data_IF_299090576580
#
_entry.id   IF_299090576580
#
_cell.length_a   1.000
_cell.length_b   1.000
_cell.length_c   1.000
_cell.angle_alpha   90.00
_cell.angle_beta   90.00
_cell.angle_gamma   90.00
#
_symmetry.space_group_name_H-M   'P 1'
#
loop_
_entity.id
_entity.type
_entity.pdbx_description
1 polymer ?
#
# COMPACT_ATOMS: atom_id res chain seq x y z
N UNK A 1 14.70 4.03 -23.36
CA UNK A 1 15.05 4.06 -21.51
C UNK A 1 14.34 5.03 -20.96
N UNK A 2 12.86 4.45 -20.41
CA UNK A 2 11.73 5.24 -19.99
C UNK A 2 12.76 5.86 -18.48
N UNK A 3 12.67 6.69 -18.01
CA UNK A 3 12.89 7.26 -16.29
C UNK A 3 12.43 5.74 -16.15
N UNK A 4 12.62 5.48 -15.22
CA UNK A 4 11.51 4.67 -13.93
C UNK A 4 11.54 5.74 -12.84
N UNK A 5 10.16 5.76 -13.87
CA UNK A 5 9.40 6.89 -11.89
C UNK A 5 9.31 6.00 -11.02
N UNK A 6 9.65 6.97 -9.77
CA UNK A 6 9.75 5.98 -8.47
C UNK A 6 8.35 5.84 -7.84
N UNK A 7 8.08 4.77 -7.53
CA UNK A 7 7.21 4.31 -7.33
C UNK A 7 6.38 5.19 -5.94
N UNK A 8 7.00 5.92 -5.46
CA UNK A 8 7.05 7.08 -4.13
C UNK A 8 6.78 8.17 -4.73
N UNK A 9 6.78 8.60 -5.93
CA UNK A 9 6.03 9.48 -6.82
C UNK A 9 4.96 9.50 -7.44
N UNK A 10 4.60 8.84 -7.49
CA UNK A 10 3.41 7.63 -8.27
C UNK A 10 1.84 7.75 -7.23
N UNK A 11 2.73 7.48 -5.88
CA UNK A 11 1.97 7.48 -5.06
C UNK A 11 1.78 8.64 -4.33
N UNK A 12 2.72 9.60 -4.40
CA UNK A 12 2.21 11.11 -4.58
C UNK A 12 1.19 11.86 -5.09
N UNK A 13 1.29 11.36 -6.30
CA UNK A 13 0.63 12.07 -7.50
C UNK A 13 -0.94 11.27 -7.01
N UNK A 14 -1.14 10.18 -6.46
CA UNK A 14 -2.18 9.92 -6.19
C UNK A 14 -2.94 10.47 -5.00
N UNK A 15 -1.82 10.56 -3.55
CA UNK A 15 -1.80 11.21 -2.59
C UNK A 15 -2.52 12.93 -2.90
N UNK A 16 -2.33 13.37 -3.71
CA UNK A 16 -2.56 14.47 -4.65
C UNK A 16 -4.53 14.36 -4.82
N UNK A 17 -4.57 13.58 -5.34
CA UNK A 17 -5.45 13.38 -6.14
C UNK A 17 -7.16 13.34 -5.40
N UNK A 18 -6.93 12.25 -4.32
CA UNK A 18 -7.80 11.97 -3.16
C UNK A 18 -7.81 13.21 -2.28
N UNK A 19 -7.08 14.31 -2.44
CA UNK A 19 -7.11 15.73 -1.84
C UNK A 19 -6.07 15.62 -0.81
N UNK A 20 -4.98 14.71 -0.52
CA UNK A 20 -4.32 14.57 -0.19
C UNK A 20 -2.86 15.34 -0.26
N UNK A 21 -1.85 15.62 0.62
CA UNK A 21 -0.82 16.51 0.66
C UNK A 21 0.56 16.01 0.96
N UNK A 22 1.82 16.30 0.73
CA UNK A 22 2.92 15.77 1.55
C UNK A 22 2.92 15.52 3.00
N UNK A 23 2.83 16.63 3.49
CA UNK A 23 2.27 17.12 4.64
C UNK A 23 1.70 15.80 5.57
N UNK A 24 0.52 14.94 4.98
CA UNK A 24 -0.12 13.52 5.94
C UNK A 24 1.09 12.67 5.79
N UNK A 25 1.73 12.63 4.85
CA UNK A 25 2.76 11.55 4.76
C UNK A 25 3.53 12.09 6.14
N UNK A 26 4.41 12.63 5.64
CA UNK A 26 5.75 13.27 6.55
C UNK A 26 5.17 14.15 7.73
N UNK A 27 3.97 14.87 7.99
CA UNK A 27 3.62 15.58 8.89
C UNK A 27 3.67 15.19 10.83
N UNK A 28 3.07 13.58 10.15
CA UNK A 28 2.72 12.98 11.08
C UNK A 28 3.96 12.83 12.29
N UNK A 29 4.79 12.80 12.11
CA UNK A 29 5.87 12.03 12.74
C UNK A 29 5.91 10.03 12.78
N UNK A 30 4.67 9.65 12.07
CA UNK A 30 5.06 8.51 12.27
C UNK A 30 5.98 7.71 11.11
N UNK A 31 7.09 6.62 12.07
CA UNK A 31 8.02 6.03 11.43
C UNK A 31 7.65 4.59 10.88
N UNK A 32 7.53 3.98 9.48
CA UNK A 32 7.19 3.28 9.13
C UNK A 32 8.57 1.97 9.41
N UNK A 33 7.76 1.05 9.71
CA UNK A 33 8.50 0.05 10.34
C UNK A 33 8.34 -1.16 8.85
N UNK A 34 9.50 -2.09 8.79
CA UNK A 34 9.51 -3.37 8.10
C UNK A 34 8.42 -4.35 7.62
N UNK A 35 7.34 -4.40 8.93
CA UNK A 35 6.28 -5.01 8.82
C UNK A 35 5.08 -4.18 9.20
N UNK A 36 5.22 -2.84 8.56
CA UNK A 36 3.70 -2.14 8.55
C UNK A 36 3.24 -2.51 7.03
N UNK A 37 2.01 -2.67 7.07
CA UNK A 37 1.19 -2.67 5.91
C UNK A 37 0.58 -1.10 5.56
N UNK A 38 0.11 -1.30 4.60
CA UNK A 38 -1.32 0.27 4.12
C UNK A 38 -1.94 0.36 5.76
N UNK A 39 -2.52 -0.89 5.83
CA UNK A 39 -3.61 -0.37 7.18
C UNK A 39 -3.09 -0.25 8.20
N UNK A 40 -1.56 -0.58 8.86
CA UNK A 40 -1.08 -0.22 9.72
C UNK A 40 -0.47 1.14 9.85
N UNK A 41 0.24 1.45 8.66
CA UNK A 41 1.06 2.61 8.57
C UNK A 41 -0.58 3.94 8.93
N UNK A 42 -1.64 3.62 7.91
CA UNK A 42 -2.39 4.70 8.00
C UNK A 42 -3.56 4.81 9.23
N UNK A 43 -3.22 3.35 9.93
CA UNK A 43 -3.62 3.34 11.44
C UNK A 43 -3.00 4.46 12.39
N UNK A 44 -1.53 4.06 12.14
CA UNK A 44 -0.59 4.95 13.06
C UNK A 44 -0.64 6.48 12.59
N UNK A 45 -0.82 6.58 11.37
CA UNK A 45 -0.97 7.98 11.04
C UNK A 45 -2.20 8.75 11.80
N UNK A 46 -3.17 8.10 11.50
CA UNK A 46 -4.31 8.46 12.35
C UNK A 46 -4.45 8.72 13.81
N UNK A 47 -3.25 8.09 14.52
CA UNK A 47 -3.23 8.12 16.17
C UNK A 47 -2.18 9.58 16.45
N UNK A 48 -1.30 9.39 15.37
CA UNK A 48 -0.41 10.36 15.22
C UNK A 48 -1.26 12.13 14.77
N UNK A 49 -2.21 12.06 14.00
CA UNK A 49 -2.64 13.24 13.88
C UNK A 49 -3.43 13.71 15.08
N UNK A 50 -4.05 12.69 15.84
CA UNK A 50 -4.83 13.07 17.17
C UNK A 50 -4.25 13.29 18.40
N UNK A 51 -2.95 12.63 18.10
CA UNK A 51 -2.31 13.08 18.91
C UNK A 51 -1.45 14.50 18.95
N UNK A 52 -1.35 15.03 17.98
CA UNK A 52 -0.96 16.49 17.80
C UNK A 52 -2.39 17.30 18.02
N UNK A 53 -3.13 16.73 17.99
CA UNK A 53 -4.58 17.51 17.99
C UNK A 53 -5.08 18.07 16.68
N UNK A 54 -4.75 17.05 15.59
CA UNK A 54 -5.56 17.85 14.29
C UNK A 54 -6.63 16.74 14.15
N UNK A 55 -7.35 16.62 13.45
CA UNK A 55 -8.71 16.45 13.15
C UNK A 55 -8.37 15.41 12.23
N UNK A 56 -8.63 13.68 12.12
CA UNK A 56 -8.25 12.80 10.93
C UNK A 56 -8.74 13.02 10.09
N UNK A 57 -7.40 12.64 9.11
CA UNK A 57 -8.19 12.65 7.59
C UNK A 57 -8.86 11.73 7.00
N UNK A 58 -9.12 11.83 5.69
CA UNK A 58 -10.58 10.89 5.28
C UNK A 58 -9.52 9.42 5.21
N UNK A 59 -10.14 7.81 5.40
CA UNK A 59 -9.37 6.98 5.04
C UNK A 59 -8.73 7.27 3.85
N UNK A 60 -9.21 7.21 2.86
CA UNK A 60 -8.53 7.20 1.49
C UNK A 60 -7.28 8.33 1.68
N UNK A 61 -7.16 9.46 1.88
CA UNK A 61 -5.96 10.22 2.24
C UNK A 61 -5.06 9.69 3.47
N UNK A 62 -5.38 8.79 4.46
CA UNK A 62 -4.58 8.19 5.12
C UNK A 62 -4.44 6.76 4.32
N UNK A 63 -4.92 6.41 3.55
CA UNK A 63 -4.66 4.86 2.84
C UNK A 63 -3.26 5.58 1.81
N UNK A 64 -4.12 6.56 1.29
CA UNK A 64 -3.05 7.35 0.08
C UNK A 64 -1.23 7.66 0.72
N UNK A 65 -1.57 8.20 1.95
CA UNK A 65 -0.23 8.78 2.48
C UNK A 65 0.50 7.58 2.97
N UNK A 66 0.18 6.15 3.69
CA UNK A 66 0.47 5.28 4.05
C UNK A 66 1.29 4.46 3.00
N UNK A 67 0.66 4.95 1.63
CA UNK A 67 1.48 4.12 0.58
C UNK A 67 2.49 4.78 0.25
N UNK A 68 2.77 5.90 0.32
CA UNK A 68 3.88 7.00 -0.08
C UNK A 68 4.98 6.33 0.96
N UNK A 69 5.02 6.41 1.84
CA UNK A 69 5.53 5.84 3.17
C UNK A 69 5.85 4.54 3.03
N UNK A 70 5.37 3.87 2.53
CA UNK A 70 5.67 2.20 2.17
C UNK A 70 6.37 2.06 1.23
N UNK A 71 6.10 2.98 0.34
CA UNK A 71 6.72 2.89 -1.11
C UNK A 71 8.29 3.53 -1.02
N UNK A 72 8.38 4.60 0.30
CA UNK A 72 9.64 5.18 -0.20
C UNK A 72 10.66 3.95 0.93
N UNK A 73 9.80 3.85 1.86
CA UNK A 73 10.59 2.34 2.74
C UNK A 73 11.19 1.09 1.63
N UNK A 74 9.99 0.80 1.10
CA UNK A 74 10.79 -0.29 -0.10
C UNK A 74 12.40 0.27 -0.89
N UNK A 75 11.42 1.57 -1.12
CA UNK A 75 12.79 2.20 -2.60
C UNK A 75 14.16 2.25 -1.57
N UNK A 76 14.65 2.47 -0.24
CA UNK A 76 15.26 3.27 0.23
C UNK A 76 16.15 1.52 1.05
N UNK A 77 15.21 0.52 0.81
CA UNK A 77 15.73 -1.21 1.25
C UNK A 77 16.48 -1.56 -0.22
N UNK A 78 18.02 -1.57 0.11
CA UNK A 78 18.12 -2.13 -1.52
C UNK A 78 17.83 -3.78 -1.65
N UNK A 79 17.20 -4.53 -0.74
CA UNK A 79 16.69 -5.79 -1.16
C UNK A 79 15.33 -5.96 -1.32
N UNK A 80 14.53 -4.54 -1.30
CA UNK A 80 13.09 -4.39 -2.09
C UNK A 80 12.90 -3.87 -2.98
N UNK A 81 14.14 -3.46 -3.58
CA UNK A 81 14.41 -2.50 -5.33
C UNK A 81 13.29 -3.29 -6.13
N UNK A 82 12.33 -2.07 -6.50
CA UNK A 82 11.36 -2.50 -7.71
C UNK A 82 12.49 -2.90 -9.21
N UNK A 83 13.49 -2.82 -8.83
CA UNK A 83 14.61 -3.31 -9.95
C UNK A 83 14.51 -5.06 -9.53
N UNK A 84 14.28 -5.72 -9.07
CA UNK A 84 14.31 -7.03 -8.39
C UNK A 84 13.24 -7.89 -8.88
N UNK A 85 11.52 -7.12 -8.79
CA UNK A 85 10.53 -7.48 -8.92
C UNK A 85 10.45 -8.24 -10.44
N UNK A 86 9.75 -9.05 -10.36
CA UNK A 86 9.41 -9.86 -12.25
C UNK A 86 7.99 -9.80 -11.65
N UNK A 87 7.46 -9.77 -12.81
CA UNK A 87 5.98 -9.90 -13.19
C UNK A 87 5.39 -11.25 -12.95
N UNK A 88 4.69 -11.62 -12.65
CA UNK A 88 4.41 -13.24 -12.09
C UNK A 88 4.20 -13.62 -10.75
N UNK A 89 5.06 -13.30 -9.79
CA UNK A 89 4.85 -13.81 -8.51
C UNK A 89 4.00 -12.83 -7.29
N UNK A 90 3.11 -12.05 -7.44
CA UNK A 90 2.37 -10.86 -7.15
C UNK A 90 1.76 -11.79 -5.43
N UNK A 91 1.59 -10.71 -4.54
CA UNK A 91 1.03 -11.67 -2.91
C UNK A 91 0.42 -10.24 -3.29
N UNK A 92 -1.28 -11.01 -2.47
CA UNK A 92 -2.37 -10.13 -1.92
C UNK A 92 -2.22 -9.81 -0.48
N UNK A 93 -2.20 -8.51 0.00
CA UNK A 93 -2.76 -8.50 1.28
C UNK A 93 -4.11 -7.88 1.13
N UNK A 94 -5.40 -8.97 2.13
CA UNK A 94 -6.50 -8.59 2.02
C UNK A 94 -6.75 -8.35 3.53
N UNK A 95 -7.51 -6.96 3.82
CA UNK A 95 -7.65 -6.70 5.06
C UNK A 95 -9.27 -6.45 5.22
N UNK A 96 -9.65 -7.29 6.28
CA UNK A 96 -10.87 -7.52 6.90
C UNK A 96 -11.24 -6.18 8.09
N UNK A 97 -12.17 -5.96 8.30
CA UNK A 97 -12.88 -5.02 9.06
C UNK A 97 -12.75 -5.41 10.18
N UNK A 98 -12.71 -6.78 10.87
CA UNK A 98 -12.06 -7.49 12.00
C UNK A 98 -10.75 -6.90 12.52
N UNK A 99 -10.13 -6.26 11.65
CA UNK A 99 -8.44 -6.24 11.46
C UNK A 99 -7.48 -6.92 11.67
N UNK A 100 -7.88 -8.24 10.69
CA UNK A 100 -7.31 -9.12 10.18
C UNK A 100 -6.73 -8.81 8.75
N UNK A 101 -5.58 -8.78 9.09
CA UNK A 101 -5.06 -9.40 7.32
C UNK A 101 -4.65 -10.61 7.08
N UNK A 102 -4.56 -11.15 6.06
CA UNK A 102 -3.75 -12.26 5.53
C UNK A 102 -3.34 -12.25 4.26
N UNK A 103 -2.09 -12.54 4.22
CA UNK A 103 -1.65 -12.64 2.88
C UNK A 103 -1.58 -13.60 1.70
N UNK A 104 -1.73 -13.76 0.50
CA UNK A 104 -2.26 -14.66 -0.46
C UNK A 104 -1.22 -14.61 -1.74
N UNK A 105 -0.93 -15.84 -2.05
CA UNK A 105 -0.24 -15.70 -3.53
C UNK A 105 -0.95 -15.35 -4.55
N UNK A 106 -1.08 -14.50 -5.66
CA UNK A 106 -1.53 -14.26 -6.47
C UNK A 106 -1.27 -15.36 -7.75
N UNK A 107 -2.65 -16.45 -8.10
CA UNK A 107 -2.08 -17.36 -9.51
C UNK A 107 -1.97 -16.80 -10.78
N UNK A 108 -2.19 -15.35 -11.00
CA UNK A 108 -2.11 -14.89 -12.40
C UNK A 108 -0.56 -14.05 -12.11
N UNK A 109 -0.08 -13.93 -13.51
CA UNK A 109 0.86 -13.65 -13.67
C UNK A 109 0.99 -11.89 -14.59
N UNK A 110 -0.12 -12.01 -14.91
CA UNK A 110 -0.44 -10.46 -15.32
C UNK A 110 -0.81 -9.39 -14.50
N UNK A 111 -0.69 -8.20 -14.50
CA UNK A 111 -0.58 -7.63 -13.48
C UNK A 111 -2.43 -6.96 -13.57
N UNK A 112 -3.23 -7.20 -14.61
CA UNK A 112 -4.67 -6.68 -14.65
C UNK A 112 -5.08 -7.78 -14.84
N UNK A 113 -4.50 -9.07 -14.73
CA UNK A 113 -5.53 -10.28 -14.40
C UNK A 113 -5.61 -10.32 -13.41
N UNK A 114 -4.12 -10.14 -12.45
CA UNK A 114 -4.19 -10.32 -11.03
C UNK A 114 -4.42 -9.58 -10.12
N UNK A 115 -4.62 -8.13 -10.54
CA UNK A 115 -5.96 -7.29 -10.00
C UNK A 115 -7.59 -7.50 -10.37
N UNK A 116 -7.84 -8.21 -11.02
CA UNK A 116 -9.20 -8.61 -11.86
C UNK A 116 -9.36 -9.78 -10.59
N UNK A 117 -8.17 -11.03 -10.47
CA UNK A 117 -7.93 -12.10 -9.74
C UNK A 117 -8.57 -11.28 -7.87
N UNK A 118 -7.52 -10.35 -7.53
CA UNK A 118 -7.37 -9.96 -5.97
C UNK A 118 -8.87 -9.81 -5.96
N UNK A 119 -9.29 -7.93 -6.63
CA UNK A 119 -10.67 -7.70 -6.63
C UNK A 119 -11.92 -9.18 -6.42
N UNK A 120 -12.20 -9.71 -6.95
CA UNK A 120 -13.12 -11.28 -6.91
C UNK A 120 -12.58 -11.31 -5.28
N UNK A 121 -11.50 -11.45 -4.94
CA UNK A 121 -11.20 -12.28 -3.46
C UNK A 121 -11.12 -11.12 -2.41
N UNK A 122 -10.71 -9.90 -2.69
CA UNK A 122 -11.73 -8.83 -1.71
C UNK A 122 -12.89 -8.52 -1.13
N UNK A 123 -13.54 -8.48 -2.57
CA UNK A 123 -15.20 -8.87 -2.45
C UNK A 123 -15.62 -9.84 -1.87
N UNK A 124 -15.27 -11.06 -2.28
CA UNK A 124 -15.49 -12.33 -1.36
C UNK A 124 -15.41 -12.46 -0.04
N UNK A 125 -14.67 -11.81 0.40
CA UNK A 125 -13.72 -11.58 1.99
C UNK A 125 -14.70 -10.11 2.43
N UNK A 126 -15.53 -9.54 2.28
CA UNK A 126 -16.45 -8.41 2.01
C UNK A 126 -15.03 -7.30 2.80
N UNK A 127 -13.64 -7.16 2.23
CA UNK A 127 -12.72 -6.84 2.97
C UNK A 127 -13.02 -5.14 2.29
N UNK A 128 -12.73 -3.79 2.84
CA UNK A 128 -12.64 -3.09 1.90
C UNK A 128 -11.48 -2.17 1.75
N UNK A 129 -10.55 -2.69 1.90
CA UNK A 129 -8.79 -2.47 1.24
C UNK A 129 -7.82 -4.09 0.78
N UNK A 130 -7.29 -3.74 -0.22
CA UNK A 130 -6.39 -4.76 -0.47
C UNK A 130 -5.32 -4.21 -1.09
N UNK A 131 -3.98 -4.72 -0.95
CA UNK A 131 -2.75 -4.59 -1.67
C UNK A 131 -2.11 -5.32 -2.30
N UNK A 132 -1.27 -5.57 -3.46
CA UNK A 132 -0.52 -6.23 -4.15
C UNK A 132 0.44 -5.48 -3.99
N UNK A 133 1.68 -6.63 -3.52
CA UNK A 133 2.71 -6.97 -3.80
C UNK A 133 3.95 -7.21 -4.59
N UNK A 134 5.04 -7.42 -4.71
CA UNK A 134 6.05 -7.95 -5.53
C UNK A 134 6.24 -8.84 -4.14
N UNK A 135 6.91 -9.87 -4.35
CA UNK A 135 7.45 -11.17 -3.55
C UNK A 135 9.06 -10.38 -2.95
N UNK A 136 9.62 -9.63 -3.86
CA UNK A 136 11.35 -9.66 -3.92
C UNK A 136 11.11 -9.14 -2.51
N UNK A 137 12.39 -9.76 -1.67
CA UNK A 137 13.21 -8.67 -0.54
C UNK A 137 11.71 -9.21 1.20
N UNK A 138 10.89 -9.85 0.76
CA UNK A 138 9.81 -9.77 1.85
C UNK A 138 9.43 -10.85 2.21
N UNK A 139 9.08 -11.31 3.20
CA UNK A 139 8.42 -12.72 3.65
C UNK A 139 7.19 -13.01 3.31
N UNK A 140 6.34 -14.29 3.66
CA UNK A 140 5.02 -14.10 3.24
C UNK A 140 3.83 -13.85 4.52
N UNK A 141 4.73 -12.66 5.04
CA UNK A 141 3.97 -12.01 6.08
C UNK A 141 3.36 -10.92 5.48
N UNK A 142 2.24 -10.27 5.84
CA UNK A 142 1.60 -9.11 5.37
C UNK A 142 2.54 -8.00 5.42
N UNK A 143 2.24 -6.92 4.74
CA UNK A 143 3.53 -5.36 4.70
C UNK A 143 4.73 -5.62 4.01
N UNK A 144 5.42 -6.72 4.02
CA UNK A 144 6.51 -7.23 3.25
C UNK A 144 6.51 -6.88 1.95
N UNK A 145 7.86 -6.91 0.98
CA UNK A 145 7.53 -6.93 -0.50
C UNK A 145 7.16 -5.11 -1.31
N UNK A 146 7.73 -5.10 -1.99
CA UNK A 146 7.76 -3.61 -2.68
C UNK A 146 6.32 -3.80 -3.35
N UNK A 147 5.96 -2.48 -2.68
CA UNK A 147 3.95 -2.17 -3.11
C UNK A 147 3.94 -2.38 -4.80
N UNK A 148 2.76 -2.80 -5.08
CA UNK A 148 2.68 -2.46 -6.80
C UNK A 148 1.71 -2.00 -7.10
N UNK A 149 0.37 -1.94 -6.64
CA UNK A 149 -0.73 -1.38 -6.32
C UNK A 149 -1.43 -1.79 -5.31
N UNK A 150 -2.92 -0.80 -5.50
CA UNK A 150 -4.25 -1.32 -4.26
C UNK A 150 -5.09 -0.86 -4.12
N UNK A 151 -6.20 -1.11 -3.90
CA UNK A 151 -7.39 -1.47 -3.57
C UNK A 151 -8.22 -0.58 -2.46
N UNK A 152 -8.56 0.58 -2.65
CA UNK A 152 -9.64 1.08 -1.71
C UNK A 152 -11.18 1.14 -2.53
N UNK A 153 -11.92 1.11 -1.42
CA UNK A 153 -13.49 0.66 -2.33
C UNK A 153 -14.42 1.75 -2.83
N UNK A 154 -13.92 2.71 -2.02
CA UNK A 154 -13.99 4.62 -2.58
C UNK A 154 -13.31 5.00 -3.54
N UNK A 155 -12.58 3.97 -4.04
CA UNK A 155 -11.54 5.12 -5.23
C UNK A 155 -11.41 3.79 -6.34
N UNK A 156 -11.32 2.46 -6.00
CA UNK A 156 -11.19 1.29 -6.89
C UNK A 156 -9.27 1.36 -6.72
N UNK A 157 -8.82 0.37 -7.75
CA UNK A 157 -7.91 0.42 -8.29
C UNK A 157 -7.17 1.31 -8.26
N UNK A 158 -5.34 1.54 -7.75
CA UNK A 158 -4.61 2.70 -7.73
C UNK A 158 -3.01 2.29 -8.04
N UNK A 159 -2.39 3.12 -8.74
CA UNK A 159 -0.63 3.12 -8.76
C UNK A 159 -0.10 3.91 -9.11
#
# INVERSE_FOLDING_TARGET
MNPIQSSSEHFGQHLKSVGGSESDASGSNYVVTPEDTVESAASGLRIKQQEQGNPPSKQSTLHAAAQVLISRRDEQDPSHHPGTSQPGEYQLDVHRETGSTTREPIPETDLEAAKIWAQERIETEDASFGAIYFPAGGGTDPGTGALECSYDRAVGWYR
#
